data_IF_921853866180
#
_entry.id   IF_921853866180
#
_cell.length_a   1.000
_cell.length_b   1.000
_cell.length_c   1.000
_cell.angle_alpha   90.00
_cell.angle_beta   90.00
_cell.angle_gamma   90.00
#
_symmetry.space_group_name_H-M   'P 1'
#
loop_
_entity.id
_entity.type
_entity.pdbx_description
1 polymer ?
2 non-polymer ?
3 non-polymer ?
4 water ?
#
# COMPACT_ATOMS: atom_id res chain seq x y z
N UNK A 2 23.30 7.27 42.29
CA UNK A 2 24.16 6.18 42.76
C UNK A 2 24.96 5.58 41.60
N UNK A 3 25.92 4.73 41.93
CA UNK A 3 26.79 4.10 40.94
C UNK A 3 26.20 2.82 40.36
N UNK A 4 25.33 2.16 41.13
CA UNK A 4 24.68 0.95 40.66
C UNK A 4 23.62 1.29 39.63
N UNK A 5 22.91 2.39 39.86
CA UNK A 5 21.91 2.87 38.92
C UNK A 5 22.57 3.14 37.57
N UNK A 6 23.77 3.69 37.61
CA UNK A 6 24.55 3.95 36.40
C UNK A 6 24.83 2.65 35.66
N UNK A 7 25.11 1.59 36.41
CA UNK A 7 25.38 0.28 35.83
C UNK A 7 24.14 -0.28 35.13
N UNK A 8 22.99 -0.14 35.79
CA UNK A 8 21.73 -0.59 35.21
C UNK A 8 21.43 0.14 33.91
N UNK A 9 21.72 1.43 33.88
CA UNK A 9 21.46 2.26 32.71
C UNK A 9 22.35 1.85 31.53
N UNK A 10 23.64 1.61 31.81
CA UNK A 10 24.55 1.18 30.77
C UNK A 10 24.19 -0.21 30.25
N UNK A 11 23.63 -1.03 31.13
CA UNK A 11 23.14 -2.36 30.75
C UNK A 11 21.96 -2.22 29.78
N UNK A 12 21.06 -1.30 30.08
CA UNK A 12 19.91 -1.02 29.24
C UNK A 12 20.34 -0.54 27.86
N UNK A 13 21.37 0.31 27.83
CA UNK A 13 21.91 0.82 26.57
C UNK A 13 22.34 -0.33 25.66
N UNK A 14 23.05 -1.29 26.24
CA UNK A 14 23.47 -2.47 25.50
C UNK A 14 22.31 -3.31 25.03
N UNK A 15 21.35 -3.55 25.91
CA UNK A 15 20.17 -4.33 25.57
C UNK A 15 19.40 -3.66 24.43
N UNK A 16 19.22 -2.34 24.53
CA UNK A 16 18.49 -1.58 23.53
C UNK A 16 19.21 -1.57 22.19
N UNK A 17 20.53 -1.46 22.23
CA UNK A 17 21.34 -1.47 21.02
C UNK A 17 21.15 -2.77 20.26
N UNK A 18 21.15 -3.89 21.00
CA UNK A 18 21.00 -5.20 20.39
C UNK A 18 19.58 -5.42 19.86
N UNK A 19 18.60 -4.89 20.58
CA UNK A 19 17.21 -4.92 20.12
C UNK A 19 17.08 -4.19 18.79
N UNK A 20 17.74 -3.04 18.69
CA UNK A 20 17.72 -2.23 17.48
C UNK A 20 18.34 -2.96 16.30
N UNK A 21 19.51 -3.56 16.53
CA UNK A 21 20.19 -4.33 15.51
C UNK A 21 19.34 -5.50 15.04
N UNK A 22 18.85 -6.28 16.00
CA UNK A 22 18.03 -7.46 15.72
C UNK A 22 16.76 -7.10 14.97
N UNK A 23 16.16 -5.97 15.32
CA UNK A 23 14.92 -5.52 14.69
C UNK A 23 15.14 -5.06 13.26
N UNK A 24 16.24 -4.35 13.03
CA UNK A 24 16.58 -3.91 11.69
C UNK A 24 16.69 -5.11 10.75
N UNK A 25 17.33 -6.16 11.25
CA UNK A 25 17.48 -7.39 10.48
C UNK A 25 16.13 -8.03 10.22
N UNK A 26 15.29 -8.10 11.26
CA UNK A 26 14.00 -8.76 11.12
C UNK A 26 12.98 -7.93 10.34
N UNK A 27 13.26 -6.65 10.17
CA UNK A 27 12.47 -5.83 9.26
C UNK A 27 12.73 -6.22 7.81
N UNK A 28 14.00 -6.39 7.46
CA UNK A 28 14.38 -6.80 6.12
C UNK A 28 13.83 -8.19 5.81
N UNK A 29 13.94 -9.09 6.77
CA UNK A 29 13.47 -10.47 6.60
C UNK A 29 11.97 -10.51 6.32
N UNK A 30 11.20 -9.79 7.13
CA UNK A 30 9.76 -9.74 6.99
C UNK A 30 9.33 -9.20 5.63
N UNK A 31 9.97 -8.11 5.20
CA UNK A 31 9.58 -7.44 3.96
C UNK A 31 9.89 -8.28 2.71
N UNK A 32 10.85 -9.18 2.82
CA UNK A 32 11.18 -10.06 1.71
C UNK A 32 10.23 -11.26 1.67
N UNK A 33 9.55 -11.47 0.53
CA UNK A 33 9.67 -10.64 -0.67
C UNK A 33 8.45 -9.75 -0.93
N UNK A 34 7.41 -9.89 -0.11
CA UNK A 34 6.12 -9.26 -0.42
C UNK A 34 5.88 -7.91 0.26
N UNK A 35 6.93 -7.28 0.76
CA UNK A 35 6.79 -6.02 1.44
C UNK A 35 7.81 -4.97 1.01
N UNK A 36 7.41 -3.71 1.08
CA UNK A 36 8.28 -2.59 0.75
C UNK A 36 8.12 -1.47 1.78
N UNK A 37 9.25 -0.94 2.26
CA UNK A 37 9.24 0.13 3.22
C UNK A 37 9.53 1.48 2.57
N UNK A 38 8.63 2.44 2.77
CA UNK A 38 8.82 3.78 2.24
C UNK A 38 8.46 4.81 3.31
N UNK A 39 9.48 5.49 3.84
CA UNK A 39 9.27 6.42 4.94
C UNK A 39 8.86 5.66 6.19
N UNK A 40 7.77 6.09 6.80
CA UNK A 40 7.23 5.38 7.96
C UNK A 40 6.09 4.45 7.52
N UNK A 41 5.88 4.37 6.21
CA UNK A 41 4.87 3.49 5.65
C UNK A 41 5.46 2.13 5.30
N UNK A 42 4.58 1.12 5.27
CA UNK A 42 4.96 -0.20 4.80
C UNK A 42 3.85 -0.79 3.95
N UNK A 43 4.16 -1.10 2.69
CA UNK A 43 3.21 -1.77 1.83
C UNK A 43 3.49 -3.27 1.83
N UNK A 44 2.44 -4.07 1.90
CA UNK A 44 2.57 -5.52 1.81
C UNK A 44 1.41 -6.14 1.05
N UNK A 45 1.73 -7.07 0.16
CA UNK A 45 0.71 -7.77 -0.61
C UNK A 45 0.35 -9.09 0.07
N UNK A 46 -0.93 -9.45 0.03
CA UNK A 46 -1.38 -10.70 0.60
C UNK A 46 -1.18 -11.84 -0.37
N UNK A 47 -0.94 -11.48 -1.63
CA UNK A 47 -0.69 -12.47 -2.67
C UNK A 47 -1.95 -12.90 -3.39
N UNK A 48 -3.11 -12.54 -2.83
CA UNK A 48 -4.38 -12.95 -3.40
C UNK A 48 -5.14 -11.79 -4.06
N UNK A 49 -6.25 -12.12 -4.70
CA UNK A 49 -7.08 -11.14 -5.38
C UNK A 49 -8.47 -11.07 -4.77
N UNK A 50 -8.98 -9.84 -4.60
CA UNK A 50 -10.33 -9.64 -4.12
C UNK A 50 -10.93 -8.41 -4.79
N UNK A 51 -12.25 -8.25 -4.69
CA UNK A 51 -12.90 -7.05 -5.18
C UNK A 51 -12.41 -5.86 -4.35
N UNK A 52 -12.71 -4.65 -4.79
CA UNK A 52 -12.24 -3.48 -4.07
C UNK A 52 -12.75 -3.45 -2.62
N UNK A 53 -14.04 -3.69 -2.44
CA UNK A 53 -14.63 -3.63 -1.10
C UNK A 53 -14.18 -4.77 -0.20
N UNK A 54 -13.89 -5.92 -0.79
CA UNK A 54 -13.34 -7.03 -0.03
C UNK A 54 -11.93 -6.68 0.43
N UNK A 55 -11.13 -6.17 -0.50
CA UNK A 55 -9.77 -5.76 -0.19
C UNK A 55 -9.74 -4.69 0.89
N UNK A 56 -10.73 -3.79 0.85
CA UNK A 56 -10.81 -2.71 1.82
C UNK A 56 -11.11 -3.24 3.23
N UNK A 57 -11.99 -4.23 3.31
CA UNK A 57 -12.29 -4.86 4.59
C UNK A 57 -11.07 -5.62 5.09
N UNK A 58 -10.43 -6.37 4.19
CA UNK A 58 -9.25 -7.16 4.53
C UNK A 58 -8.16 -6.30 5.16
N UNK A 59 -7.80 -5.20 4.49
CA UNK A 59 -6.76 -4.32 4.98
C UNK A 59 -7.13 -3.68 6.32
N UNK A 60 -8.38 -3.28 6.45
CA UNK A 60 -8.86 -2.67 7.70
C UNK A 60 -8.85 -3.69 8.84
N UNK A 61 -9.36 -4.89 8.56
CA UNK A 61 -9.38 -5.95 9.56
C UNK A 61 -7.97 -6.26 10.04
N UNK A 62 -7.00 -6.16 9.13
CA UNK A 62 -5.61 -6.45 9.45
C UNK A 62 -4.93 -5.34 10.24
N UNK A 63 -5.64 -4.24 10.43
CA UNK A 63 -5.12 -3.13 11.22
C UNK A 63 -4.45 -2.06 10.38
N UNK A 64 -4.72 -2.09 9.08
CA UNK A 64 -4.17 -1.08 8.18
C UNK A 64 -5.24 -0.50 7.25
N UNK A 65 -4.82 -0.19 6.03
CA UNK A 65 -5.74 0.33 5.02
C UNK A 65 -5.19 -0.02 3.65
N UNK A 66 -5.94 0.32 2.60
CA UNK A 66 -5.43 0.13 1.25
C UNK A 66 -4.39 1.22 0.93
N UNK A 67 -3.57 0.98 -0.08
CA UNK A 67 -2.44 1.86 -0.39
C UNK A 67 -2.84 3.23 -0.93
N UNK A 68 -2.38 4.28 -0.26
CA UNK A 68 -2.57 5.65 -0.73
C UNK A 68 -1.22 6.25 -1.07
N UNK A 69 -0.68 5.92 -2.26
CA UNK A 69 0.63 6.41 -2.68
C UNK A 69 0.62 7.92 -2.90
N UNK A 70 1.31 8.66 -2.04
CA UNK A 70 1.32 10.11 -2.10
C UNK A 70 2.56 10.69 -2.78
N UNK A 71 3.42 9.82 -3.31
CA UNK A 71 4.63 10.27 -3.99
C UNK A 71 5.11 9.24 -5.01
N UNK A 72 6.13 9.61 -5.76
CA UNK A 72 6.70 8.72 -6.77
C UNK A 72 7.43 7.56 -6.12
N UNK A 73 8.10 7.83 -5.00
CA UNK A 73 8.81 6.78 -4.26
C UNK A 73 7.84 5.76 -3.70
N UNK A 74 6.71 6.23 -3.16
CA UNK A 74 5.69 5.34 -2.64
C UNK A 74 5.02 4.57 -3.76
N UNK A 75 4.78 5.25 -4.88
CA UNK A 75 4.19 4.62 -6.06
C UNK A 75 5.12 3.56 -6.66
N UNK A 76 6.42 3.86 -6.65
CA UNK A 76 7.41 2.92 -7.17
C UNK A 76 7.40 1.61 -6.38
N UNK A 77 7.34 1.73 -5.06
CA UNK A 77 7.31 0.56 -4.19
C UNK A 77 6.16 -0.37 -4.54
N UNK A 78 4.97 0.20 -4.69
CA UNK A 78 3.80 -0.57 -5.09
C UNK A 78 4.02 -1.22 -6.45
N UNK A 79 4.65 -0.47 -7.35
CA UNK A 79 4.94 -0.99 -8.69
C UNK A 79 5.78 -2.26 -8.60
N UNK A 80 6.71 -2.28 -7.66
CA UNK A 80 7.61 -3.43 -7.48
C UNK A 80 6.83 -4.66 -7.02
N UNK A 81 5.89 -4.45 -6.10
CA UNK A 81 5.05 -5.54 -5.62
C UNK A 81 4.12 -6.07 -6.72
N UNK A 82 3.51 -5.15 -7.46
CA UNK A 82 2.63 -5.52 -8.56
C UNK A 82 3.40 -6.29 -9.64
N UNK A 83 4.64 -5.87 -9.87
CA UNK A 83 5.50 -6.52 -10.85
C UNK A 83 5.86 -7.95 -10.42
N UNK A 84 6.31 -8.09 -9.18
CA UNK A 84 6.72 -9.39 -8.66
C UNK A 84 5.58 -10.41 -8.72
N UNK A 85 4.37 -9.95 -8.42
CA UNK A 85 3.19 -10.81 -8.44
C UNK A 85 2.65 -10.94 -9.86
N UNK A 86 3.04 -10.02 -10.72
CA UNK A 86 2.50 -9.93 -12.08
C UNK A 86 0.98 -9.82 -12.03
N UNK A 87 0.48 -9.09 -11.04
CA UNK A 87 -0.96 -8.87 -10.88
C UNK A 87 -1.24 -7.42 -10.56
N UNK A 88 -2.06 -6.79 -11.39
CA UNK A 88 -2.49 -5.41 -11.14
C UNK A 88 -3.21 -5.36 -9.80
N UNK A 89 -3.01 -4.27 -9.06
CA UNK A 89 -3.60 -4.14 -7.74
C UNK A 89 -4.48 -2.91 -7.60
N UNK A 90 -5.46 -3.00 -6.69
CA UNK A 90 -6.34 -1.88 -6.38
C UNK A 90 -5.64 -0.89 -5.46
N UNK A 91 -5.83 0.39 -5.73
CA UNK A 91 -5.39 1.43 -4.81
C UNK A 91 -6.54 1.79 -3.89
N UNK A 92 -6.33 2.73 -2.98
CA UNK A 92 -7.34 3.07 -1.99
C UNK A 92 -8.33 4.11 -2.51
N UNK A 93 -7.98 4.77 -3.60
CA UNK A 93 -8.75 5.91 -4.09
C UNK A 93 -9.95 5.53 -4.96
N UNK A 94 -11.01 6.32 -4.85
CA UNK A 94 -12.20 6.15 -5.67
C UNK A 94 -12.79 7.52 -6.00
N UNK A 95 -13.71 7.56 -6.95
CA UNK A 95 -14.45 8.78 -7.25
C UNK A 95 -15.94 8.52 -7.08
N UNK A 96 -16.26 7.61 -6.17
CA UNK A 96 -17.65 7.20 -5.91
C UNK A 96 -18.53 8.37 -5.48
N UNK A 97 -18.03 9.20 -4.58
CA UNK A 97 -18.78 10.37 -4.13
C UNK A 97 -19.09 11.28 -5.30
N UNK A 98 -18.05 11.86 -5.89
CA UNK A 98 -18.21 12.73 -7.05
C UNK A 98 -17.49 12.17 -8.26
N UNK A 99 -18.25 11.93 -9.33
CA UNK A 99 -17.69 11.37 -10.56
C UNK A 99 -16.56 12.25 -11.10
N UNK A 100 -15.48 11.61 -11.53
CA UNK A 100 -14.36 12.31 -12.12
C UNK A 100 -13.30 12.74 -11.11
N UNK A 101 -13.71 12.93 -9.86
CA UNK A 101 -12.81 13.36 -8.82
C UNK A 101 -12.45 12.22 -7.85
N UNK A 102 -11.23 11.70 -8.00
CA UNK A 102 -10.76 10.61 -7.16
C UNK A 102 -10.21 11.12 -5.84
N UNK A 103 -10.55 10.41 -4.77
CA UNK A 103 -10.26 10.88 -3.42
C UNK A 103 -9.70 9.75 -2.55
N UNK A 104 -8.92 10.12 -1.53
CA UNK A 104 -8.47 9.16 -0.54
C UNK A 104 -9.63 8.78 0.37
N UNK A 105 -9.49 7.69 1.13
CA UNK A 105 -10.57 7.25 2.03
C UNK A 105 -10.95 8.34 3.04
N UNK A 106 -10.06 9.30 3.23
CA UNK A 106 -10.28 10.36 4.23
C UNK A 106 -11.28 11.41 3.74
N UNK A 107 -11.28 11.67 2.44
CA UNK A 107 -12.15 12.68 1.85
C UNK A 107 -11.38 13.74 1.10
N UNK A 108 -10.05 13.66 1.16
CA UNK A 108 -9.18 14.63 0.49
C UNK A 108 -8.77 14.16 -0.89
N UNK A 109 -8.72 15.10 -1.86
CA UNK A 109 -8.34 14.81 -3.24
C UNK A 109 -6.86 14.44 -3.40
N UNK A 110 -6.50 13.86 -4.54
CA UNK A 110 -5.16 13.37 -4.77
C UNK A 110 -4.09 14.46 -4.69
N UNK A 111 -2.95 14.12 -4.10
CA UNK A 111 -1.79 14.99 -4.10
C UNK A 111 -0.73 14.39 -5.01
N UNK A 112 -1.10 13.29 -5.68
CA UNK A 112 -0.23 12.62 -6.64
C UNK A 112 -1.06 11.73 -7.55
N UNK A 113 -0.64 11.61 -8.80
CA UNK A 113 -1.34 10.79 -9.77
C UNK A 113 -0.40 10.28 -10.86
N UNK A 114 -0.69 9.09 -11.37
CA UNK A 114 0.14 8.51 -12.42
C UNK A 114 -0.71 7.76 -13.45
N UNK A 115 -1.70 8.44 -14.01
CA UNK A 115 -2.61 7.83 -14.97
C UNK A 115 -1.89 7.41 -16.24
N UNK A 116 -2.27 6.26 -16.78
CA UNK A 116 -1.78 5.80 -18.06
C UNK A 116 -2.44 6.61 -19.17
N UNK A 117 -1.91 6.51 -20.40
CA UNK A 117 -2.48 7.27 -21.53
C UNK A 117 -4.00 7.18 -21.63
N UNK A 118 -4.67 8.31 -21.53
CA UNK A 118 -6.10 8.39 -21.77
C UNK A 118 -6.98 7.89 -20.64
N UNK A 119 -6.43 7.85 -19.43
CA UNK A 119 -7.18 7.42 -18.25
C UNK A 119 -7.36 8.57 -17.26
N UNK A 120 -8.45 8.52 -16.47
CA UNK A 120 -9.49 7.49 -16.47
C UNK A 120 -10.53 7.71 -17.57
N UNK A 121 -11.36 6.70 -17.84
CA UNK A 121 -12.37 6.81 -18.89
C UNK A 121 -13.77 6.31 -18.49
N UNK A 122 -13.84 5.59 -17.37
CA UNK A 122 -15.13 5.10 -16.86
C UNK A 122 -15.83 4.13 -17.82
N UNK A 123 -15.03 3.33 -18.53
CA UNK A 123 -15.56 2.36 -19.48
C UNK A 123 -15.16 0.94 -19.15
N UNK A 124 -15.96 0.25 -18.34
CA UNK A 124 -15.65 -1.09 -17.91
C UNK A 124 -16.39 -2.19 -18.67
N UNK A 125 -17.12 -1.79 -19.71
CA UNK A 125 -17.86 -2.74 -20.52
C UNK A 125 -19.00 -3.38 -19.75
N UNK A 126 -19.00 -4.71 -19.69
CA UNK A 126 -20.03 -5.44 -18.98
C UNK A 126 -20.08 -5.03 -17.51
N UNK A 127 -18.93 -4.66 -16.97
CA UNK A 127 -18.82 -4.29 -15.57
C UNK A 127 -19.64 -3.04 -15.25
N UNK A 128 -19.67 -2.12 -16.21
CA UNK A 128 -20.41 -0.88 -16.05
C UNK A 128 -19.50 0.31 -15.77
N UNK A 129 -19.81 1.06 -14.71
CA UNK A 129 -19.00 2.19 -14.32
C UNK A 129 -17.66 1.73 -13.74
N UNK A 130 -16.70 2.65 -13.64
CA UNK A 130 -15.38 2.33 -13.13
C UNK A 130 -14.90 3.36 -12.13
N UNK A 131 -15.21 3.13 -10.85
CA UNK A 131 -14.97 4.12 -9.82
C UNK A 131 -13.72 3.89 -8.96
N UNK A 132 -13.05 2.76 -9.17
CA UNK A 132 -11.82 2.47 -8.43
C UNK A 132 -10.59 2.62 -9.31
N UNK A 133 -9.41 2.37 -8.74
CA UNK A 133 -8.17 2.53 -9.46
C UNK A 133 -7.25 1.32 -9.33
N UNK A 134 -6.76 0.82 -10.45
CA UNK A 134 -5.78 -0.27 -10.45
C UNK A 134 -4.43 0.26 -10.89
N UNK A 135 -3.36 -0.35 -10.40
CA UNK A 135 -2.01 0.03 -10.80
C UNK A 135 -1.30 -1.13 -11.50
N UNK A 136 -0.69 -0.82 -12.64
CA UNK A 136 -0.02 -1.83 -13.46
C UNK A 136 1.40 -2.09 -12.96
N UNK A 137 2.03 -3.17 -13.45
CA UNK A 137 3.43 -3.48 -13.14
C UNK A 137 4.34 -2.28 -13.45
N UNK A 138 3.98 -1.55 -14.51
CA UNK A 138 4.76 -0.38 -14.91
C UNK A 138 4.48 0.84 -14.04
N UNK A 139 3.55 0.70 -13.11
CA UNK A 139 3.26 1.76 -12.16
C UNK A 139 2.14 2.70 -12.58
N UNK A 140 1.69 2.57 -13.82
CA UNK A 140 0.64 3.44 -14.34
C UNK A 140 -0.73 3.10 -13.75
N UNK A 141 -1.60 4.10 -13.70
CA UNK A 141 -2.92 3.95 -13.10
C UNK A 141 -4.01 3.75 -14.15
N UNK A 142 -5.06 3.04 -13.77
CA UNK A 142 -6.20 2.80 -14.64
C UNK A 142 -7.46 2.63 -13.81
N UNK A 143 -8.45 3.50 -14.01
CA UNK A 143 -9.71 3.36 -13.30
C UNK A 143 -10.40 2.08 -13.75
N UNK A 144 -11.03 1.38 -12.81
CA UNK A 144 -11.59 0.08 -13.09
C UNK A 144 -12.81 -0.19 -12.24
N UNK A 145 -13.73 -1.01 -12.74
CA UNK A 145 -14.91 -1.40 -11.99
C UNK A 145 -14.48 -2.01 -10.65
N UNK A 146 -14.98 -1.41 -9.57
CA UNK A 146 -14.61 -1.86 -8.23
C UNK A 146 -14.95 -3.33 -8.02
N UNK A 147 -15.90 -3.84 -8.79
CA UNK A 147 -16.34 -5.21 -8.65
C UNK A 147 -15.38 -6.24 -9.23
N UNK A 148 -14.33 -5.76 -9.89
CA UNK A 148 -13.32 -6.65 -10.47
C UNK A 148 -12.40 -7.20 -9.39
N UNK A 149 -11.77 -8.34 -9.67
CA UNK A 149 -10.82 -8.94 -8.75
C UNK A 149 -9.41 -8.47 -9.07
N UNK A 150 -8.74 -7.90 -8.07
CA UNK A 150 -7.37 -7.41 -8.24
C UNK A 150 -6.47 -7.73 -7.04
N UNK A 151 -5.17 -7.68 -7.28
CA UNK A 151 -4.19 -7.95 -6.24
C UNK A 151 -4.44 -7.08 -5.01
N UNK A 152 -4.41 -7.69 -3.83
CA UNK A 152 -4.62 -6.96 -2.59
C UNK A 152 -3.30 -6.51 -1.98
N UNK A 153 -3.14 -5.20 -1.83
CA UNK A 153 -1.97 -4.63 -1.19
C UNK A 153 -2.39 -3.70 -0.05
N UNK A 154 -1.94 -3.98 1.15
CA UNK A 154 -2.31 -3.18 2.31
C UNK A 154 -1.18 -2.25 2.74
N UNK A 155 -1.56 -1.12 3.33
CA UNK A 155 -0.61 -0.12 3.79
C UNK A 155 -0.65 -0.03 5.31
N UNK A 156 0.51 -0.14 5.95
CA UNK A 156 0.59 -0.13 7.40
C UNK A 156 1.47 1.01 7.90
X LIG B 1 -15.59 6.76 -12.64
X LIG C 1 -10.55 2.64 -17.64
X LIG D 1 -8.96 -2.03 -20.98
X LIG D 1 -8.81 -0.52 -20.99
X LIG D 1 -9.37 0.09 -19.72
X LIG D 1 -10.73 -0.48 -19.37
X LIG D 1 -10.80 -1.99 -19.56
X LIG D 1 -12.23 -2.49 -19.39
X LIG D 1 -8.48 -2.55 -22.20
X LIG D 1 -9.50 0.02 -22.10
X LIG D 1 -9.49 1.48 -19.91
X LIG D 1 -11.03 -0.19 -18.02
X LIG D 1 -10.32 -2.35 -20.84
X LIG D 1 -12.23 -3.90 -19.38
#
# INVERSE_FOLDING_TARGET
GITALRQQVETLQGQVQRLQKAFSQYKKVELFPNGRGVGEKIFKTGGFEKTFQDAQQVCTQAGGQMASPRSETENEALSQLVTAQNKAAFLSMTDIKTEGQFTYPTGEPLVYANWAPGEPNNNGGSSGAENCVEIFPNGKWNDKACGELRLVICEF
CA CA
CA CA
BMA C1 C2 C3 C4 C5 C6 O1 O2 O3 O4 O5 O6
#
